data_IF_205192825814
#
_entry.id   IF_205192825814
#
_cell.length_a   1.000
_cell.length_b   1.000
_cell.length_c   1.000
_cell.angle_alpha   90.00
_cell.angle_beta   90.00
_cell.angle_gamma   90.00
#
_symmetry.space_group_name_H-M   'P 1'
#
loop_
_entity.id
_entity.type
_entity.pdbx_description
1 polymer ?
#
# COMPACT_ATOMS: atom_id res chain seq x y z
N UNK A 1 7.65 16.84 9.20
CA UNK A 1 7.98 15.79 8.13
C UNK A 1 8.63 14.30 8.85
N UNK A 2 8.21 14.20 10.16
CA UNK A 2 9.05 12.90 10.76
C UNK A 2 8.11 11.92 11.22
N UNK A 3 6.96 12.23 11.42
CA UNK A 3 5.91 10.99 11.31
C UNK A 3 5.57 10.50 10.16
N UNK A 4 5.70 10.99 8.94
CA UNK A 4 5.16 10.70 7.53
C UNK A 4 6.39 9.81 7.02
N UNK A 5 7.55 10.36 7.48
CA UNK A 5 8.61 9.40 7.35
C UNK A 5 8.77 7.99 8.08
N UNK A 6 8.72 8.09 9.12
CA UNK A 6 8.56 6.80 10.04
C UNK A 6 7.41 6.01 9.57
N UNK A 7 6.01 6.74 9.00
CA UNK A 7 5.22 5.70 8.53
C UNK A 7 5.36 5.61 7.18
N UNK A 8 6.49 6.13 6.08
CA UNK A 8 6.59 5.16 4.91
C UNK A 8 7.86 4.27 5.67
N UNK A 9 8.53 4.38 6.46
CA UNK A 9 9.42 3.21 6.69
C UNK A 9 8.86 2.27 7.43
N UNK A 10 7.95 2.29 8.35
CA UNK A 10 7.04 1.31 8.76
C UNK A 10 6.13 0.30 7.30
N UNK A 11 5.63 1.03 6.65
CA UNK A 11 4.83 0.49 5.52
C UNK A 11 6.11 -0.53 4.86
N UNK A 12 7.08 -0.30 4.76
CA UNK A 12 8.39 -0.82 3.80
C UNK A 12 7.46 -0.79 2.13
N UNK A 13 7.38 0.78 1.96
CA UNK A 13 6.96 1.11 0.60
C UNK A 13 8.11 0.93 -0.45
N UNK A 14 8.48 0.11 -1.09
CA UNK A 14 9.81 -0.04 -1.83
C UNK A 14 9.77 0.34 -3.31
N UNK A 15 8.31 1.03 -3.36
CA UNK A 15 8.32 1.70 -5.02
C UNK A 15 8.78 3.19 -4.53
N UNK A 16 9.58 3.95 -5.66
CA UNK A 16 9.70 5.76 -4.76
C UNK A 16 8.33 6.62 -5.81
N UNK A 17 7.97 5.64 -6.29
CA UNK A 17 6.38 6.53 -7.14
C UNK A 17 5.24 6.54 -6.14
N UNK A 18 5.21 5.86 -5.26
CA UNK A 18 4.06 5.93 -4.18
C UNK A 18 4.64 6.85 -3.03
N UNK A 19 4.02 7.84 -2.94
CA UNK A 19 4.49 9.16 -1.95
C UNK A 19 2.92 9.19 -1.27
N UNK A 20 3.23 8.94 0.21
CA UNK A 20 2.26 9.14 0.92
C UNK A 20 2.02 10.96 2.03
N UNK A 21 0.69 11.07 1.00
CA UNK A 21 0.54 13.21 1.49
C UNK A 21 -0.03 13.59 2.46
N UNK A 22 -0.81 12.40 3.36
CA UNK A 22 -1.56 12.76 4.58
C UNK A 22 -1.63 11.72 5.29
N UNK A 23 -1.65 12.20 6.61
CA UNK A 23 -2.36 10.71 7.97
C UNK A 23 -3.87 11.64 8.86
N UNK A 24 -4.77 11.11 8.61
CA UNK A 24 -6.01 11.42 9.33
C UNK A 24 -6.10 10.90 10.01
N UNK A 25 -6.25 11.17 11.38
CA UNK A 25 -6.70 10.14 12.35
C UNK A 25 -8.21 10.64 12.36
N UNK A 26 -9.06 9.52 12.36
CA UNK A 26 -10.33 9.71 13.25
C UNK A 26 -10.62 9.17 14.29
N UNK A 27 -12.09 9.25 14.88
CA UNK A 27 -12.48 8.93 16.44
C UNK A 27 -12.65 7.57 16.35
N UNK A 28 -12.29 6.23 15.21
CA UNK A 28 -13.13 4.97 15.03
C UNK A 28 -11.50 4.39 13.86
N UNK A 29 -11.02 5.39 13.60
CA UNK A 29 -9.97 4.81 12.73
C UNK A 29 -8.46 6.08 12.09
N UNK A 30 -7.73 5.66 11.14
CA UNK A 30 -6.51 6.05 10.90
C UNK A 30 -6.53 6.07 9.10
N UNK A 31 -6.59 7.30 8.48
CA UNK A 31 -6.59 7.35 7.43
C UNK A 31 -5.09 7.33 6.90
N UNK A 32 -4.53 6.98 6.04
CA UNK A 32 -3.19 7.37 5.44
C UNK A 32 -3.71 7.77 4.06
N UNK A 33 -3.60 8.79 3.58
CA UNK A 33 -3.68 9.37 2.66
C UNK A 33 -2.22 9.39 0.98
N UNK A 34 -2.48 8.54 0.67
CA UNK A 34 -1.41 8.03 -0.79
C UNK A 34 -1.56 7.91 -2.02
N UNK A 35 -0.39 8.75 -2.84
CA UNK A 35 -0.72 8.56 -4.51
C UNK A 35 0.10 8.05 -4.99
N UNK A 36 0.06 7.29 -6.35
CA UNK A 36 0.76 6.55 -7.15
C UNK A 36 1.04 7.33 -8.57
N UNK A 37 2.52 8.07 -8.75
CA UNK A 37 2.40 8.77 -9.62
C UNK A 37 3.60 8.60 -10.44
N UNK A 38 3.39 7.96 -11.58
CA UNK A 38 4.30 7.34 -12.33
C UNK A 38 4.49 8.27 -13.63
N UNK A 39 5.92 8.55 -14.29
CA UNK A 39 5.32 9.37 -15.94
C UNK A 39 5.02 9.04 -16.87
N UNK A 40 4.41 9.84 -18.11
CA UNK A 40 3.52 8.91 -18.86
C UNK A 40 4.57 8.24 -19.70
N UNK A 41 3.93 6.73 -19.54
CA UNK A 41 4.43 5.79 -20.51
C UNK A 41 3.91 6.19 -22.58
N UNK A 42 3.98 5.25 -22.72
CA UNK A 42 4.16 5.58 -24.11
C UNK A 42 2.62 4.53 -24.38
N UNK A 43 1.67 5.28 -25.68
CA UNK A 43 0.69 4.56 -25.73
C UNK A 43 0.82 3.04 -26.03
N UNK A 44 0.38 2.14 -25.77
CA UNK A 44 0.43 1.16 -26.16
C UNK A 44 -0.53 0.44 -27.58
N UNK A 45 -1.45 1.00 -27.84
CA UNK A 45 -2.51 1.11 -29.43
C UNK A 45 -1.57 1.75 -30.44
N UNK A 46 -0.95 2.94 -29.96
CA UNK A 46 -0.33 3.79 -31.02
C UNK A 46 0.53 4.38 -31.08
N UNK A 47 1.64 4.10 -30.02
CA UNK A 47 3.12 4.53 -29.61
C UNK A 47 3.48 5.79 -29.48
N UNK A 48 2.34 6.32 -29.51
CA UNK A 48 2.26 8.09 -29.41
C UNK A 48 2.02 8.46 -28.18
N UNK A 49 2.67 9.15 -27.53
CA UNK A 49 2.98 9.42 -26.16
C UNK A 49 1.60 9.80 -24.99
N UNK A 50 1.64 9.47 -23.71
CA UNK A 50 0.21 9.44 -22.97
C UNK A 50 0.39 10.58 -22.41
N UNK A 51 -0.24 11.51 -21.63
CA UNK A 51 -0.24 12.46 -20.57
C UNK A 51 -0.81 12.39 -19.41
N UNK A 52 -0.73 12.79 -18.39
CA UNK A 52 -0.62 12.84 -17.08
C UNK A 52 -2.63 13.51 -17.26
N UNK A 53 -3.69 12.54 -16.70
CA UNK A 53 -4.50 13.15 -16.98
C UNK A 53 -4.83 13.73 -15.30
N UNK A 54 -5.97 12.80 -14.73
CA UNK A 54 -6.19 13.26 -13.11
C UNK A 54 -6.15 11.95 -12.93
N UNK A 55 -6.55 12.05 -11.51
CA UNK A 55 -6.03 10.79 -10.09
C UNK A 55 -7.46 10.22 -10.27
N UNK A 56 -7.41 8.82 -9.95
CA UNK A 56 -8.77 7.85 -9.77
C UNK A 56 -9.46 8.18 -8.56
N UNK A 57 -10.61 7.91 -8.78
CA UNK A 57 -11.20 7.91 -6.91
C UNK A 57 -10.25 6.99 -6.01
N UNK A 58 -10.17 7.30 -4.63
CA UNK A 58 -9.11 6.72 -4.22
C UNK A 58 -9.49 5.38 -3.82
N UNK A 59 -9.04 4.31 -4.19
CA UNK A 59 -9.47 2.68 -3.46
C UNK A 59 -8.90 2.66 -1.94
N UNK A 60 -9.44 1.73 -1.32
CA UNK A 60 -9.41 1.91 0.17
C UNK A 60 -9.08 0.45 0.58
N UNK A 61 -7.78 0.56 1.10
CA UNK A 61 -7.48 -0.76 1.66
C UNK A 61 -7.01 -0.62 2.94
N UNK A 62 -7.62 -1.81 3.55
CA UNK A 62 -7.24 -2.05 4.87
C UNK A 62 -5.95 -2.94 5.04
N UNK A 63 -5.35 -1.63 6.16
CA UNK A 63 -3.35 -1.82 6.54
C UNK A 63 -2.92 -2.87 7.68
N UNK A 64 -3.79 -2.51 8.68
CA UNK A 64 -3.26 -2.87 9.98
C UNK A 64 -4.69 -2.63 11.24
N UNK A 65 -4.54 -3.24 11.97
CA UNK A 65 -5.23 -2.75 13.33
C UNK A 65 -3.99 -2.85 14.17
N UNK A 66 -3.37 -1.56 14.36
CA UNK A 66 -2.32 -1.10 15.69
C UNK A 66 -2.71 -0.44 16.82
N UNK A 67 -2.55 -1.41 17.88
CA UNK A 67 -2.98 -0.74 19.33
C UNK A 67 -4.43 -0.88 19.26
N UNK A 68 -5.52 -1.93 18.68
CA UNK A 68 -6.83 -1.16 18.32
C UNK A 68 -7.53 -0.71 17.68
N UNK A 69 -6.89 0.20 17.45
CA UNK A 69 -7.52 1.28 16.08
C UNK A 69 -7.14 1.19 14.48
N UNK A 70 -8.22 0.38 13.91
CA UNK A 70 -8.38 0.16 12.31
C UNK A 70 -7.35 1.41 12.03
N UNK A 71 -6.31 1.15 10.77
CA UNK A 71 -5.84 1.61 9.86
C UNK A 71 -6.38 1.53 8.57
N UNK A 72 -6.48 2.57 7.43
CA UNK A 72 -7.01 2.33 6.15
C UNK A 72 -5.98 3.19 5.21
N UNK A 73 -5.64 2.89 4.31
CA UNK A 73 -4.76 3.35 3.29
C UNK A 73 -5.97 3.82 1.87
N UNK A 74 -6.10 5.39 1.46
CA UNK A 74 -6.69 5.61 0.38
C UNK A 74 -5.35 5.94 -0.32
N UNK A 75 -5.13 5.20 -1.57
CA UNK A 75 -4.69 5.35 -2.54
C UNK A 75 -5.46 5.87 -3.96
N UNK A 76 -4.65 6.90 -4.17
CA UNK A 76 -4.98 7.75 -5.60
C UNK A 76 -3.82 7.00 -6.77
N UNK A 77 -4.36 6.37 -7.52
CA UNK A 77 -3.88 6.13 -9.09
C UNK A 77 -3.64 7.16 -10.26
N UNK A 78 -2.88 7.48 -10.40
CA UNK A 78 -2.78 8.39 -11.69
C UNK A 78 -3.47 7.56 -13.05
N UNK A 79 -3.83 9.13 -13.55
CA UNK A 79 -4.47 8.07 -15.11
C UNK A 79 -3.60 9.16 -16.30
N UNK A 80 -3.55 8.44 -17.07
CA UNK A 80 -3.06 8.94 -18.49
C UNK A 80 -3.89 8.72 -19.23
N UNK A 81 -3.78 9.68 -20.53
CA UNK A 81 -5.06 10.10 -21.73
C UNK A 81 -3.79 9.94 -23.04
N UNK A 82 -4.13 9.16 -23.76
CA UNK A 82 -3.78 9.32 -25.31
C UNK A 82 -4.43 10.27 -25.88
N UNK A 83 -3.87 11.45 -26.52
CA UNK A 83 -4.78 12.49 -27.24
C UNK A 83 -5.13 12.41 -28.76
N UNK A 84 -4.42 11.34 -29.06
CA UNK A 84 -4.42 10.39 -30.78
C UNK A 84 -5.14 9.83 -30.71
N UNK A 85 -5.30 8.28 -29.84
CA UNK A 85 -6.19 7.69 -29.97
C UNK A 85 -7.67 7.52 -28.86
N UNK A 86 -7.86 8.15 -27.88
CA UNK A 86 -8.24 9.00 -26.40
C UNK A 86 -8.32 7.66 -25.76
N UNK A 87 -7.52 6.67 -25.74
CA UNK A 87 -7.10 5.84 -24.56
C UNK A 87 -6.88 6.60 -23.46
N UNK A 88 -7.67 5.54 -22.21
CA UNK A 88 -7.38 5.84 -21.15
C UNK A 88 -6.50 4.90 -20.40
N UNK A 89 -4.97 4.89 -19.45
CA UNK A 89 -4.69 4.14 -18.41
C UNK A 89 -4.52 4.55 -17.45
N UNK A 90 -4.18 3.56 -16.54
CA UNK A 90 -3.83 3.68 -14.97
C UNK A 90 -2.87 3.46 -15.15
N UNK A 91 -1.81 4.13 -14.00
CA UNK A 91 -0.49 3.69 -13.57
C UNK A 91 -1.01 2.18 -12.68
N UNK A 92 0.18 1.18 -13.20
CA UNK A 92 -0.01 0.35 -12.38
C UNK A 92 1.58 0.08 -12.27
N UNK A 93 1.74 -0.27 -10.78
CA UNK A 93 2.93 -1.20 -10.44
C UNK A 93 3.26 -2.71 -11.07
N UNK A 94 4.45 -2.87 -11.35
CA UNK A 94 4.72 -4.38 -11.49
C UNK A 94 4.32 -5.60 -10.48
N UNK A 95 3.95 -4.80 -9.57
CA UNK A 95 3.64 -5.74 -8.12
C UNK A 95 2.47 -4.48 -7.76
N UNK A 96 1.21 -4.96 -8.17
CA UNK A 96 -0.30 -4.06 -7.47
C UNK A 96 0.20 -3.79 -6.40
N UNK A 97 0.38 -2.80 -6.15
CA UNK A 97 0.57 -1.90 -4.63
C UNK A 97 -0.83 -2.82 -3.81
N UNK A 98 -2.06 -2.57 -4.14
CA UNK A 98 -2.76 -3.02 -4.23
C UNK A 98 -2.75 -4.71 -3.43
N UNK A 99 -1.91 -5.38 -4.17
CA UNK A 99 -0.93 -7.05 -3.88
C UNK A 99 -0.10 -6.91 -3.28
N UNK A 100 0.52 -6.05 -3.08
CA UNK A 100 1.68 -5.84 -1.91
C UNK A 100 1.49 -5.81 -0.63
N UNK A 101 0.05 -4.26 -0.32
CA UNK A 101 -0.33 -4.27 0.52
C UNK A 101 -1.33 -5.25 1.56
N UNK A 102 -2.16 -6.04 0.58
CA UNK A 102 -2.93 -7.25 0.58
C UNK A 102 -1.80 -8.33 1.45
N UNK A 103 -0.56 -8.36 0.57
CA UNK A 103 0.29 -9.62 1.03
C UNK A 103 0.97 -9.29 2.40
N UNK A 104 1.51 -7.72 2.64
CA UNK A 104 1.86 -7.90 3.65
C UNK A 104 0.63 -7.70 5.31
N UNK A 105 -0.37 -7.46 4.81
CA UNK A 105 -1.22 -7.29 6.12
C UNK A 105 -1.66 -9.16 5.77
N UNK A 106 -1.87 -9.93 5.33
CA UNK A 106 -2.02 -11.47 5.51
C UNK A 106 -0.46 -11.84 5.99
N UNK A 107 0.21 -11.05 5.87
CA UNK A 107 1.64 -12.16 6.17
C UNK A 107 1.93 -11.45 7.77
N UNK A 108 1.76 -10.27 8.16
CA UNK A 108 1.68 -9.50 9.35
C UNK A 108 0.24 -10.29 10.49
N UNK A 109 -1.24 -10.59 9.69
CA UNK A 109 -1.43 -11.33 10.86
C UNK A 109 -1.47 -12.14 10.73
N UNK A 110 -0.54 -13.56 9.78
CA UNK A 110 -0.18 -14.50 10.57
C UNK A 110 1.06 -15.03 11.42
N UNK A 111 1.76 -13.83 11.11
CA UNK A 111 2.89 -13.37 12.26
C UNK A 111 2.34 -13.55 13.54
N UNK A 112 1.30 -12.94 13.83
CA UNK A 112 1.03 -12.39 15.15
C UNK A 112 -0.47 -13.49 15.28
N UNK A 113 -0.80 -13.94 14.54
CA UNK A 113 -1.80 -15.43 14.62
C UNK A 113 -0.47 -16.47 15.43
N UNK A 114 0.30 -16.54 14.46
CA UNK A 114 1.42 -17.38 14.84
C UNK A 114 2.54 -17.56 15.68
N UNK A 115 2.75 -16.05 16.55
CA UNK A 115 3.02 -15.13 18.00
C UNK A 115 2.11 -15.78 19.45
N UNK A 116 0.62 -15.76 19.24
CA UNK A 116 -0.10 -16.14 19.90
C UNK A 116 -0.47 -17.63 19.88
N UNK A 117 0.27 -18.56 19.53
CA UNK A 117 0.03 -20.22 19.34
C UNK A 117 0.62 -20.54 20.46
N UNK A 118 -0.20 -21.53 21.11
CA UNK A 118 0.52 -22.37 22.67
C UNK A 118 1.25 -22.98 21.82
N UNK A 119 2.30 -23.29 20.74
CA UNK A 119 3.39 -24.05 20.27
C UNK A 119 4.68 -23.55 20.41
N UNK A 120 4.40 -22.26 20.54
CA UNK A 120 5.98 -21.31 20.86
C UNK A 120 6.31 -21.53 22.65
N UNK A 121 5.32 -21.19 23.59
CA UNK A 121 5.27 -22.19 24.88
C UNK A 121 6.06 -23.30 25.28
N UNK A 122 5.45 -24.11 24.47
CA UNK A 122 5.70 -25.77 24.13
C UNK A 122 7.35 -25.83 23.91
N UNK A 123 7.28 -25.13 22.47
CA UNK A 123 8.90 -25.14 22.21
C UNK A 123 10.06 -24.23 22.72
N UNK A 124 9.69 -23.41 23.71
CA UNK A 124 10.45 -22.63 24.91
C UNK A 124 10.65 -23.70 25.89
N UNK A 125 9.77 -23.93 26.59
CA UNK A 125 9.83 -25.17 27.92
C UNK A 125 10.67 -26.99 27.55
N UNK A 126 10.75 -26.58 26.23
CA UNK A 126 11.74 -27.62 25.71
C UNK A 126 12.81 -27.63 25.65
N UNK A 127 13.44 -26.65 25.54
CA UNK A 127 14.64 -25.73 25.56
C UNK A 127 15.46 -25.59 26.70
N UNK A 128 14.47 -25.44 27.07
CA UNK A 128 15.37 -25.07 29.02
C UNK A 128 15.11 -26.13 29.83
N UNK A 129 14.88 -27.44 29.73
CA UNK A 129 14.79 -28.89 30.39
C UNK A 129 16.48 -29.54 29.90
N UNK A 130 17.13 -28.99 28.77
CA UNK A 130 18.59 -29.59 28.34
C UNK A 130 19.47 -28.83 28.97
#
# INVERSE_FOLDING_TARGET
MEQLHFITKLLDIKDPNVQILNIINKDTHKEIIAKLDYDAPSCPECGNQLKKYDFQKPSKIPYLETTGIPTRILLRKRRFKCYHCSKMMVAETSDDVQSYFFSFYYITVLNLALLDSPLLSIYSEKRRKT
#
